data_IF_794599420437
#
_entry.id   IF_794599420437
#
_cell.length_a   1.000
_cell.length_b   1.000
_cell.length_c   1.000
_cell.angle_alpha   90.00
_cell.angle_beta   90.00
_cell.angle_gamma   90.00
#
_symmetry.space_group_name_H-M   'P 1'
#
loop_
_entity.id
_entity.type
_entity.pdbx_description
1 polymer ?
#
# COMPACT_ATOMS: atom_id res chain seq x y z
N UNK A 1 28.57 45.84 -34.42
CA UNK A 1 27.11 45.85 -33.05
C UNK A 1 26.28 45.29 -33.49
N UNK A 2 25.76 43.92 -33.16
CA UNK A 2 24.76 43.22 -33.23
C UNK A 2 24.03 43.08 -32.01
N UNK A 3 22.54 43.21 -31.44
CA UNK A 3 22.57 42.90 -30.35
C UNK A 3 21.94 41.68 -29.77
N UNK A 4 22.09 40.64 -28.98
CA UNK A 4 22.20 39.06 -28.56
C UNK A 4 20.67 39.55 -27.49
N UNK A 5 19.24 39.03 -28.31
CA UNK A 5 18.19 39.33 -27.24
C UNK A 5 18.05 37.74 -26.46
N UNK A 6 17.87 38.30 -25.10
CA UNK A 6 17.97 37.04 -23.89
C UNK A 6 16.44 36.70 -23.71
N UNK A 7 15.90 35.21 -24.57
CA UNK A 7 14.87 34.23 -24.29
C UNK A 7 14.97 33.76 -22.64
N UNK A 8 14.16 34.19 -22.15
CA UNK A 8 14.08 33.84 -20.41
C UNK A 8 12.93 32.37 -20.52
N UNK A 9 13.44 31.34 -20.74
CA UNK A 9 12.45 29.80 -20.41
C UNK A 9 11.71 30.13 -19.16
N UNK A 10 10.41 30.23 -19.40
CA UNK A 10 9.87 29.95 -17.88
C UNK A 10 9.29 28.54 -17.53
N UNK A 11 9.97 27.68 -16.81
CA UNK A 11 9.85 26.33 -16.46
C UNK A 11 8.24 26.36 -16.06
N UNK A 12 7.32 25.86 -16.47
CA UNK A 12 6.33 25.29 -15.56
C UNK A 12 6.51 24.60 -14.56
N UNK A 13 6.19 24.42 -13.68
CA UNK A 13 6.17 23.24 -12.65
C UNK A 13 4.91 22.85 -12.09
N UNK A 14 4.94 21.76 -12.94
CA UNK A 14 3.49 21.36 -12.71
C UNK A 14 3.50 20.59 -11.07
N UNK A 15 2.89 20.83 -10.24
CA UNK A 15 2.44 20.40 -8.66
C UNK A 15 1.51 19.57 -8.71
N UNK A 16 1.88 18.38 -9.15
CA UNK A 16 0.58 16.96 -9.11
C UNK A 16 0.34 16.99 -7.58
N UNK A 17 -0.25 17.62 -7.31
CA UNK A 17 -1.13 17.27 -5.65
C UNK A 17 -1.38 16.26 -5.81
N UNK A 18 -0.86 14.87 -5.20
CA UNK A 18 -1.34 13.65 -4.63
C UNK A 18 -2.14 13.81 -3.78
N UNK A 19 -3.45 13.92 -4.09
CA UNK A 19 -4.64 13.85 -3.13
C UNK A 19 -5.10 12.45 -2.76
N UNK A 20 -3.84 12.28 -1.69
CA UNK A 20 -4.19 10.69 -0.37
C UNK A 20 -5.53 10.78 0.02
N UNK A 21 -6.83 10.41 -0.62
CA UNK A 21 -7.88 9.81 -0.29
C UNK A 21 -8.12 8.89 1.11
N UNK A 22 -8.51 9.38 2.19
CA UNK A 22 -9.08 8.21 2.95
C UNK A 22 -9.57 6.93 3.24
N UNK A 23 -8.51 6.17 3.11
CA UNK A 23 -9.33 4.79 3.05
C UNK A 23 -9.99 4.48 3.77
N UNK A 24 -11.54 4.24 3.85
CA UNK A 24 -12.60 4.00 4.90
C UNK A 24 -11.91 2.09 4.43
N UNK A 25 -12.21 1.00 5.20
CA UNK A 25 -12.39 -0.45 5.55
C UNK A 25 -13.76 -0.32 5.65
N UNK A 26 -14.41 -0.74 4.49
CA UNK A 26 -15.72 -1.29 5.27
C UNK A 26 -16.21 -2.32 3.36
N UNK A 27 -16.81 -3.29 3.79
CA UNK A 27 -16.57 -4.21 2.00
C UNK A 27 -16.43 -3.96 1.05
N UNK A 28 -15.65 -3.66 0.30
CA UNK A 28 -15.73 -3.45 -1.15
C UNK A 28 -16.66 -4.25 -2.03
N UNK A 29 -17.58 -3.75 -2.79
CA UNK A 29 -18.42 -3.91 -3.88
C UNK A 29 -18.41 -3.16 -5.18
N UNK A 30 -17.43 -3.96 -5.33
CA UNK A 30 -16.72 -4.32 -7.11
C UNK A 30 -15.83 -4.65 -7.34
N UNK A 31 -15.53 -4.42 -8.54
CA UNK A 31 -14.67 -5.21 -9.51
C UNK A 31 -13.08 -4.68 -9.05
N UNK A 32 -12.85 -3.82 -8.31
CA UNK A 32 -11.67 -2.66 -8.08
C UNK A 32 -11.69 -2.93 -6.85
N UNK A 33 -11.35 -4.24 -5.71
CA UNK A 33 -10.99 -4.49 -4.27
C UNK A 33 -9.64 -4.05 -4.09
N UNK A 34 -9.19 -3.85 -2.85
CA UNK A 34 -7.54 -3.61 -2.92
C UNK A 34 -7.09 -4.99 -2.86
N UNK A 35 -5.94 -5.20 -3.90
CA UNK A 35 -5.35 -6.58 -4.03
C UNK A 35 -3.92 -6.44 -3.78
N UNK A 36 -3.25 -7.54 -3.46
CA UNK A 36 -1.98 -7.65 -3.67
C UNK A 36 -1.17 -8.67 -4.01
N UNK A 37 -0.25 -9.06 -5.09
CA UNK A 37 0.33 -9.97 -5.46
C UNK A 37 1.73 -10.09 -5.18
N UNK A 38 2.21 -11.17 -4.30
CA UNK A 38 3.45 -11.26 -4.30
C UNK A 38 4.67 -12.16 -4.76
N UNK A 39 5.06 -11.32 -5.74
CA UNK A 39 5.87 -12.15 -6.88
C UNK A 39 7.06 -11.52 -6.34
N UNK A 40 7.67 -11.53 -4.87
CA UNK A 40 8.77 -11.28 -4.38
C UNK A 40 9.14 -13.11 -3.38
N UNK A 41 10.45 -13.53 -3.53
CA UNK A 41 10.87 -14.53 -2.37
C UNK A 41 10.66 -14.91 -1.03
N UNK A 42 9.81 -13.69 -0.68
CA UNK A 42 9.89 -13.84 0.69
C UNK A 42 7.87 -13.77 1.07
N UNK A 43 7.48 -14.32 2.21
CA UNK A 43 6.40 -14.11 2.59
C UNK A 43 5.82 -13.11 3.63
N UNK A 44 4.99 -12.54 2.84
CA UNK A 44 4.54 -11.27 3.07
C UNK A 44 2.89 -11.83 3.85
N UNK A 45 2.92 -10.64 4.76
CA UNK A 45 1.23 -10.41 5.59
C UNK A 45 0.42 -9.58 4.80
N UNK A 46 -1.11 -10.16 5.18
CA UNK A 46 -1.88 -8.95 4.62
C UNK A 46 -3.01 -9.08 5.91
N UNK A 47 -3.98 -7.66 5.70
CA UNK A 47 -5.12 -7.80 6.66
C UNK A 47 -6.36 -7.27 5.67
N UNK A 48 -7.02 -7.99 5.65
CA UNK A 48 -9.24 -7.43 4.68
C UNK A 48 -9.21 -7.04 6.00
N UNK A 49 -9.36 -6.59 7.48
CA UNK A 49 -10.13 -6.03 8.44
C UNK A 49 -9.43 -5.60 9.15
N UNK A 50 -8.38 -4.01 8.80
CA UNK A 50 -7.73 -3.37 10.31
C UNK A 50 -8.54 -2.78 11.04
N UNK A 51 -8.46 -2.60 12.21
CA UNK A 51 -9.25 -2.22 13.17
C UNK A 51 -10.67 -3.39 13.12
N UNK A 52 -11.01 -4.25 13.05
CA UNK A 52 -11.77 -4.65 13.42
C UNK A 52 -11.78 -5.05 15.09
N UNK A 53 -12.95 -4.85 15.57
CA UNK A 53 -13.20 -4.99 17.23
C UNK A 53 -12.71 -6.20 17.56
N UNK A 54 -12.22 -6.46 18.54
CA UNK A 54 -11.33 -7.54 19.45
C UNK A 54 -12.55 -8.51 20.02
N UNK A 55 -12.71 -9.73 19.16
CA UNK A 55 -13.87 -10.62 19.78
C UNK A 55 -13.29 -11.59 20.40
N UNK A 56 -13.49 -12.18 21.85
CA UNK A 56 -12.83 -13.23 22.34
C UNK A 56 -13.73 -14.25 22.16
N UNK A 57 -15.42 -14.12 22.05
CA UNK A 57 -16.44 -15.24 21.70
C UNK A 57 -16.44 -15.60 20.63
N UNK A 58 -15.85 -15.01 19.02
CA UNK A 58 -16.20 -15.91 17.88
C UNK A 58 -15.43 -15.85 17.00
N UNK A 59 -14.17 -17.39 16.91
CA UNK A 59 -13.27 -17.45 16.42
C UNK A 59 -13.12 -16.96 14.89
N UNK A 60 -13.86 -17.12 14.23
CA UNK A 60 -13.68 -16.60 12.56
C UNK A 60 -13.30 -15.02 12.50
N UNK A 61 -14.08 -14.50 13.19
CA UNK A 61 -13.57 -12.51 13.30
C UNK A 61 -12.33 -12.09 14.23
N UNK A 62 -11.44 -13.07 14.71
CA UNK A 62 -10.34 -12.91 15.86
C UNK A 62 -9.80 -11.68 15.73
N UNK A 63 -9.36 -10.71 15.86
CA UNK A 63 -8.53 -9.82 15.46
C UNK A 63 -7.33 -9.58 16.90
N UNK A 64 -6.92 -10.79 17.04
CA UNK A 64 -5.49 -11.38 17.97
C UNK A 64 -4.25 -10.67 17.75
N UNK A 65 -4.13 -9.76 16.60
CA UNK A 65 -2.73 -9.15 16.19
C UNK A 65 -3.48 -7.57 16.52
N UNK A 66 -1.88 -7.01 16.90
CA UNK A 66 -1.49 -5.67 16.68
C UNK A 66 -0.81 -5.45 15.12
N UNK A 67 -1.95 -4.43 14.51
CA UNK A 67 -0.68 -3.63 13.45
C UNK A 67 -0.45 -2.54 13.73
N UNK A 68 0.93 -2.13 13.28
CA UNK A 68 0.99 -0.80 13.47
C UNK A 68 1.05 -0.13 12.01
N UNK A 69 0.18 0.88 11.65
CA UNK A 69 0.05 0.81 10.34
C UNK A 69 0.55 2.49 9.81
N UNK A 70 1.40 2.84 9.39
CA UNK A 70 2.29 3.97 9.29
C UNK A 70 1.74 5.21 8.79
N UNK A 71 0.78 5.02 7.77
CA UNK A 71 -0.46 5.78 7.06
C UNK A 71 -1.86 5.50 7.31
N UNK A 72 -1.86 4.99 8.78
CA UNK A 72 -3.72 5.22 9.29
C UNK A 72 -3.64 7.16 9.37
N UNK A 73 -5.36 7.44 8.67
CA UNK A 73 -5.31 8.46 8.65
C UNK A 73 -4.87 9.80 9.03
N UNK A 74 -4.17 10.07 7.79
CA UNK A 74 -3.46 11.43 7.68
C UNK A 74 -3.88 12.53 7.68
N UNK A 75 -5.00 12.77 9.04
CA UNK A 75 -5.66 14.44 9.15
C UNK A 75 -4.73 15.49 9.73
N UNK A 76 -4.77 16.54 9.77
CA UNK A 76 -4.21 17.69 9.60
C UNK A 76 -3.82 18.05 11.17
N UNK A 77 -3.86 16.88 12.08
CA UNK A 77 -3.73 17.18 13.76
C UNK A 77 -3.65 16.06 14.39
N UNK A 78 -3.60 14.95 13.48
CA UNK A 78 -3.01 13.23 14.30
C UNK A 78 -2.24 12.87 14.21
N UNK A 79 -1.10 13.24 13.39
CA UNK A 79 0.16 12.55 12.73
C UNK A 79 -0.43 11.51 11.51
N UNK A 80 0.46 11.03 11.36
CA UNK A 80 0.56 9.96 10.17
C UNK A 80 0.59 8.17 10.81
N UNK A 81 -0.42 7.90 11.03
CA UNK A 81 -0.08 6.37 11.70
C UNK A 81 -0.76 5.79 12.74
N UNK A 82 -1.06 4.43 13.21
CA UNK A 82 -2.07 4.05 14.19
C UNK A 82 -1.53 2.28 14.93
N UNK A 83 -1.72 2.35 16.07
CA UNK A 83 -2.03 0.87 16.26
C UNK A 83 -3.19 0.27 16.34
N UNK A 84 -3.43 -0.36 15.36
CA UNK A 84 -5.06 -0.75 15.52
C UNK A 84 -4.67 -2.19 16.19
N UNK A 85 -6.06 -3.06 16.17
CA UNK A 85 -6.26 -4.42 16.19
C UNK A 85 -6.27 -5.00 14.95
N UNK A 86 -6.02 -6.27 14.18
CA UNK A 86 -5.74 -6.54 12.95
C UNK A 86 -6.17 -8.42 12.62
N UNK A 87 -6.98 -8.74 11.68
CA UNK A 87 -7.05 -10.02 10.93
C UNK A 87 -5.24 -9.95 10.54
N UNK A 88 -4.59 -10.67 10.56
CA UNK A 88 -3.36 -11.10 9.68
C UNK A 88 -3.42 -12.53 8.96
N UNK A 89 -3.37 -12.57 7.54
CA UNK A 89 -3.24 -13.38 7.24
C UNK A 89 -2.02 -13.69 6.40
N UNK A 90 -0.99 -14.36 6.21
CA UNK A 90 0.04 -15.46 5.41
C UNK A 90 -0.44 -15.22 3.74
N UNK A 91 0.65 -14.45 2.96
CA UNK A 91 0.56 -14.57 1.71
C UNK A 91 1.79 -15.38 1.13
N UNK A 92 2.24 -15.92 0.96
CA UNK A 92 2.87 -16.75 0.38
C UNK A 92 3.48 -16.41 -1.15
N UNK A 93 5.06 -16.28 -1.44
CA UNK A 93 5.03 -16.23 -2.19
C UNK A 93 4.44 -16.58 -3.95
N UNK A 94 5.08 -16.23 -4.69
CA UNK A 94 3.87 -16.51 -5.85
C UNK A 94 2.48 -16.05 -6.02
N UNK A 95 2.04 -16.00 -5.00
CA UNK A 95 0.27 -15.62 -4.64
C UNK A 95 -0.28 -14.62 -4.59
N UNK A 96 -1.50 -14.35 -5.26
CA UNK A 96 -2.19 -13.11 -4.89
C UNK A 96 -3.22 -13.21 -4.03
N UNK A 97 -3.94 -12.31 -3.62
CA UNK A 97 -5.00 -11.93 -2.79
C UNK A 97 -5.90 -10.77 -2.78
N UNK A 98 -6.97 -10.88 -2.35
CA UNK A 98 -7.93 -9.27 -2.67
C UNK A 98 -8.52 -9.40 -4.14
N UNK A 99 -9.26 -8.24 -4.43
CA UNK A 99 -9.83 -8.23 -5.74
C UNK A 99 -11.32 -8.75 -5.37
N UNK A 100 -12.46 -8.93 -6.43
CA UNK A 100 -13.44 -10.17 -6.91
C UNK A 100 -14.33 -9.11 -5.71
N UNK A 101 -14.87 -8.53 -4.70
CA UNK A 101 -15.76 -8.40 -3.58
C UNK A 101 -14.64 -8.71 -2.32
N UNK A 102 -13.29 -8.94 -2.56
CA UNK A 102 -12.34 -9.26 -1.33
C UNK A 102 -11.34 -8.07 -1.13
N UNK A 103 -11.58 -7.23 0.19
CA UNK A 103 -10.61 -5.86 0.18
C UNK A 103 -9.34 -6.22 0.87
N UNK A 104 -8.06 -6.29 0.33
CA UNK A 104 -6.97 -6.07 1.62
C UNK A 104 -6.79 -4.74 1.45
N UNK A 105 -6.72 -4.37 3.17
CA UNK A 105 -6.21 -2.88 3.53
C UNK A 105 -5.09 -2.57 3.27
N UNK A 106 -4.07 -3.41 4.01
CA UNK A 106 -3.05 -2.89 4.11
C UNK A 106 -1.91 -4.36 3.85
N UNK A 107 -0.61 -4.79 4.14
CA UNK A 107 0.41 -5.02 3.82
C UNK A 107 1.55 -5.03 4.74
N UNK A 108 2.49 -6.40 5.19
CA UNK A 108 3.77 -5.88 5.71
C UNK A 108 4.78 -7.17 5.33
N UNK A 109 6.04 -6.93 5.22
CA UNK A 109 6.81 -8.05 5.83
C UNK A 109 7.32 -8.47 7.01
N UNK A 110 6.81 -8.54 7.98
CA UNK A 110 7.12 -9.40 9.59
C UNK A 110 8.95 -9.65 9.61
N UNK A 111 9.17 -9.87 8.62
CA UNK A 111 10.62 -9.84 8.63
C UNK A 111 11.97 -9.49 8.66
N UNK A 112 11.58 -8.52 7.25
CA UNK A 112 12.68 -7.59 6.58
C UNK A 112 11.41 -6.62 6.00
N UNK A 113 12.58 -5.04 6.18
CA UNK A 113 12.64 -4.03 5.72
C UNK A 113 12.15 -4.02 3.89
N UNK A 114 11.07 -3.34 3.85
CA UNK A 114 10.87 -3.17 2.49
C UNK A 114 10.94 -1.83 1.69
N UNK A 115 10.47 -2.05 0.65
CA UNK A 115 10.17 -0.78 -0.15
C UNK A 115 8.90 -0.15 -0.16
N UNK A 116 8.15 0.82 -0.25
CA UNK A 116 6.93 0.84 -0.97
C UNK A 116 6.65 2.70 -0.73
N UNK A 117 6.07 3.13 -1.87
CA UNK A 117 5.92 4.15 -2.38
C UNK A 117 7.21 5.27 -2.27
N UNK A 118 8.47 4.41 -3.05
CA UNK A 118 9.71 5.05 -2.74
C UNK A 118 10.05 5.42 -1.44
N UNK A 119 9.68 4.79 -0.44
CA UNK A 119 10.38 5.22 0.94
C UNK A 119 10.77 3.30 1.57
N UNK A 120 11.66 3.25 1.94
CA UNK A 120 11.96 1.97 3.06
C UNK A 120 11.34 2.54 4.14
N UNK A 121 10.59 1.09 4.71
CA UNK A 121 9.74 0.49 5.37
C UNK A 121 10.14 -0.32 6.46
N UNK A 122 10.48 -0.16 7.55
CA UNK A 122 10.64 -1.03 8.33
C UNK A 122 9.56 -2.06 9.17
N UNK A 123 10.40 -3.91 9.03
CA UNK A 123 9.25 -4.75 8.94
C UNK A 123 8.76 -5.00 10.31
N UNK A 124 7.74 -5.15 10.05
CA UNK A 124 6.57 -5.48 10.33
C UNK A 124 5.73 -3.83 10.96
N UNK A 125 5.89 -3.20 10.72
CA UNK A 125 5.32 -1.72 10.50
C UNK A 125 4.48 -1.92 8.63
N UNK A 126 3.09 -1.97 8.92
CA UNK A 126 2.21 -2.12 7.70
C UNK A 126 1.82 -1.05 6.69
N UNK A 127 1.37 -0.86 5.50
CA UNK A 127 1.35 -0.56 4.91
C UNK A 127 0.07 -0.53 4.36
N UNK A 128 -0.72 0.67 4.82
CA UNK A 128 -1.96 0.63 4.15
C UNK A 128 -1.83 1.45 2.64
N UNK A 129 -2.70 0.88 1.73
CA UNK A 129 -3.00 1.58 0.53
C UNK A 129 -4.44 1.77 -0.17
N UNK A 130 -4.64 2.40 -1.04
CA UNK A 130 -6.31 2.58 -1.55
C UNK A 130 -6.55 1.27 -2.57
N UNK A 131 -8.46 1.06 -1.61
CA UNK A 131 -9.13 0.23 -2.07
C UNK A 131 -9.51 -0.22 -3.85
N UNK A 132 -8.94 0.86 -4.18
CA UNK A 132 -8.95 0.89 -5.86
C UNK A 132 -7.65 0.73 -6.58
N UNK A 133 -6.47 -0.26 -5.69
CA UNK A 133 -5.22 -0.36 -6.02
C UNK A 133 -4.95 -1.83 -6.19
N UNK A 134 -4.64 -2.45 -6.98
CA UNK A 134 -3.47 -3.66 -7.28
C UNK A 134 -2.20 -3.04 -6.80
N UNK A 135 -1.60 -3.70 -5.17
CA UNK A 135 -0.19 -3.97 -5.34
C UNK A 135 0.79 -4.84 -5.53
N UNK A 136 1.34 -4.56 -6.57
CA UNK A 136 2.64 -5.93 -7.03
C UNK A 136 3.94 -5.46 -6.04
N UNK A 137 4.19 -6.77 -5.11
CA UNK A 137 5.50 -7.37 -4.56
C UNK A 137 6.69 -7.70 -5.39
N UNK A 138 7.52 -7.05 -5.57
CA UNK A 138 8.87 -7.87 -6.30
C UNK A 138 10.09 -7.96 -5.49
N UNK A 139 10.92 -9.00 -5.83
CA UNK A 139 12.52 -9.16 -5.57
C UNK A 139 13.06 -8.01 -6.35
N UNK A 140 13.48 -7.16 -5.46
CA UNK A 140 14.65 -5.86 -6.14
C UNK A 140 15.66 -5.86 -5.17
N UNK A 141 16.96 -6.95 -5.27
CA UNK A 141 18.63 -6.96 -4.82
C UNK A 141 17.85 -8.09 -3.36
N UNK A 142 18.26 -7.62 -2.63
CA UNK A 142 18.21 -7.64 -1.17
C UNK A 142 17.10 -7.75 -0.38
N UNK A 143 16.17 -7.01 -1.39
CA UNK A 143 14.73 -6.35 -0.11
C UNK A 143 13.83 -6.38 -1.62
N UNK A 144 12.28 -6.98 -0.73
CA UNK A 144 11.16 -6.32 -1.72
C UNK A 144 10.70 -4.98 -1.96
N UNK A 145 9.99 -4.76 -3.09
CA UNK A 145 10.02 -3.63 -3.39
C UNK A 145 8.62 -4.02 -4.15
N UNK A 146 7.69 -2.89 -3.03
CA UNK A 146 6.13 -2.67 -3.64
C UNK A 146 5.29 -1.71 -3.89
N UNK A 147 4.56 -1.51 -5.00
CA UNK A 147 4.20 -0.52 -5.74
C UNK A 147 2.84 -0.90 -6.60
N UNK A 148 1.84 0.21 -6.94
CA UNK A 148 0.94 -0.07 -7.39
C UNK A 148 1.29 -0.68 -8.86
N UNK A 149 0.17 -1.81 -9.26
CA UNK A 149 0.80 -2.33 -10.43
C UNK A 149 0.12 -1.19 -11.48
N UNK A 150 1.16 -0.41 -12.20
CA UNK A 150 1.65 0.29 -13.03
C UNK A 150 0.55 -1.02 -14.59
N UNK A 151 -0.37 -0.24 -15.15
CA UNK A 151 -1.06 -1.06 -16.15
C UNK A 151 0.51 -0.74 -17.00
N UNK A 152 1.14 -2.35 -17.51
CA UNK A 152 1.81 -1.65 -18.97
C UNK A 152 0.88 -1.48 -19.97
N UNK A 153 1.44 -0.11 -19.91
CA UNK A 153 1.17 0.63 -21.51
C UNK A 153 1.93 -0.31 -21.95
N UNK A 154 0.68 -0.69 -23.28
CA UNK A 154 1.91 -1.55 -24.51
C UNK A 154 2.01 -0.71 -25.02
N UNK A 155 3.45 -0.66 -25.59
CA UNK A 155 4.68 -0.41 -26.54
C UNK A 155 5.22 0.40 -26.26
N UNK A 156 6.61 0.36 -26.40
CA UNK A 156 8.02 1.43 -26.81
C UNK A 156 8.99 0.50 -26.57
N UNK A 157 9.65 -0.25 -27.36
CA UNK A 157 10.24 -1.54 -28.28
C UNK A 157 11.92 -0.19 -27.75
#
# INVERSE_FOLDING_TARGET
>A
MKTFSSASLVLLIAVINMFSSPASADGCIGPICGAVKNQSKWQLRITDNPNCKYDGDTPARKCDNKCNIWNWSCGSNSGCGKVVNCKQNYLSPGFNSGGNGKDIDAFTYADRNYWYAGKMRTKGVWSKFNTATTIVCKTHGSYPCCGPEIGEARGGQ
#
